data_IF_277845840341
#
_entry.id   IF_277845840341
#
_cell.length_a   1.000
_cell.length_b   1.000
_cell.length_c   1.000
_cell.angle_alpha   90.00
_cell.angle_beta   90.00
_cell.angle_gamma   90.00
#
_symmetry.space_group_name_H-M   'P 1'
#
loop_
_entity.id
_entity.type
_entity.pdbx_description
1 polymer ?
#
# COMPACT_ATOMS: atom_id res chain seq x y z
N UNK A 1 25.15 -20.96 29.08
CA UNK A 1 24.80 -19.87 29.25
C UNK A 1 24.89 -18.62 28.10
N UNK A 2 24.09 -17.91 27.18
CA UNK A 2 23.82 -17.19 25.84
C UNK A 2 23.92 -17.70 24.88
N UNK A 3 22.93 -17.41 24.27
CA UNK A 3 22.77 -17.75 22.85
C UNK A 3 21.28 -17.77 22.70
N UNK A 4 20.63 -17.02 23.67
CA UNK A 4 18.97 -16.74 22.86
C UNK A 4 18.79 -16.43 21.48
N UNK A 5 18.86 -16.67 20.24
CA UNK A 5 18.79 -16.22 19.15
C UNK A 5 17.40 -15.23 19.11
N UNK A 6 17.74 -13.89 19.10
CA UNK A 6 17.09 -12.92 19.27
C UNK A 6 15.97 -13.21 18.01
N UNK A 7 15.16 -13.60 18.03
CA UNK A 7 13.60 -14.34 17.00
C UNK A 7 12.66 -12.89 16.27
N UNK A 8 14.05 -12.24 15.96
CA UNK A 8 13.34 -11.03 15.50
C UNK A 8 13.02 -11.35 14.26
N UNK A 9 12.30 -10.61 13.72
CA UNK A 9 11.24 -11.23 12.22
C UNK A 9 12.25 -11.05 11.33
N UNK A 10 12.70 -12.09 10.22
CA UNK A 10 13.67 -11.57 9.16
C UNK A 10 12.94 -10.73 8.01
N UNK A 11 13.51 -10.08 7.54
CA UNK A 11 13.05 -8.79 6.54
C UNK A 11 12.44 -9.82 5.04
N UNK A 12 12.41 -11.16 4.97
CA UNK A 12 11.88 -11.58 4.59
C UNK A 12 10.66 -11.88 4.68
N UNK A 13 10.23 -12.38 6.17
CA UNK A 13 8.92 -13.24 6.84
C UNK A 13 8.15 -11.09 6.83
N UNK A 14 8.75 -10.39 7.11
CA UNK A 14 8.26 -8.96 6.98
C UNK A 14 7.85 -8.83 5.35
N UNK A 15 8.75 -9.51 4.72
CA UNK A 15 8.34 -8.76 3.22
C UNK A 15 6.84 -9.55 2.87
N UNK A 16 7.03 -10.78 2.70
CA UNK A 16 6.01 -11.63 2.84
C UNK A 16 4.70 -11.80 3.19
N UNK A 17 4.90 -11.05 4.74
CA UNK A 17 3.47 -10.71 5.13
C UNK A 17 3.10 -9.23 4.47
N UNK A 18 4.21 -8.85 3.49
CA UNK A 18 3.42 -7.31 3.06
C UNK A 18 3.06 -7.83 1.55
N UNK A 19 3.04 -8.62 1.38
CA UNK A 19 2.78 -9.18 0.20
C UNK A 19 1.53 -9.86 -0.15
N UNK A 20 1.56 -10.21 1.14
CA UNK A 20 -0.01 -10.96 1.67
C UNK A 20 -1.21 -9.84 1.74
N UNK A 21 -0.48 -8.76 2.24
CA UNK A 21 -1.67 -7.51 2.74
C UNK A 21 -1.95 -6.77 1.91
N UNK A 22 -0.95 -6.57 1.18
CA UNK A 22 -1.18 -5.48 -0.31
C UNK A 22 -2.25 -6.47 -1.03
N UNK A 23 -1.61 -7.78 -1.44
CA UNK A 23 -2.86 -8.47 -2.37
C UNK A 23 -3.91 -8.33 -1.83
N UNK A 24 -4.50 -8.54 -0.33
CA UNK A 24 -5.54 -8.83 0.32
C UNK A 24 -6.20 -7.48 0.27
N UNK A 25 -5.56 -6.32 0.14
CA UNK A 25 -5.61 -4.97 0.27
C UNK A 25 -6.27 -4.48 -1.62
N UNK A 26 -5.53 -4.77 -2.32
CA UNK A 26 -6.01 -4.91 -3.94
C UNK A 26 -7.36 -5.79 -4.33
N UNK A 27 -7.20 -6.93 -4.42
CA UNK A 27 -8.17 -7.91 -4.21
C UNK A 27 -9.91 -7.65 -3.61
N UNK A 28 -10.02 -7.07 -2.55
CA UNK A 28 -10.76 -6.55 -1.77
C UNK A 28 -11.60 -5.15 -2.70
N UNK A 29 -11.04 -4.40 -2.99
CA UNK A 29 -11.10 -3.24 -3.91
C UNK A 29 -11.82 -3.47 -5.46
N UNK A 30 -10.99 -4.65 -5.94
CA UNK A 30 -10.97 -4.90 -7.11
C UNK A 30 -12.16 -5.40 -7.09
N UNK A 31 -12.52 -6.66 -6.34
CA UNK A 31 -14.01 -7.33 -6.14
C UNK A 31 -15.18 -6.40 -5.53
N UNK A 32 -14.85 -5.66 -5.01
CA UNK A 32 -15.98 -4.20 -4.66
C UNK A 32 -16.63 -3.43 -5.87
N UNK A 33 -15.61 -3.60 -6.53
CA UNK A 33 -15.78 -2.48 -7.68
C UNK A 33 -16.89 -2.90 -8.70
N UNK A 34 -17.61 -4.08 -8.44
CA UNK A 34 -18.95 -4.35 -9.31
C UNK A 34 -18.43 -4.56 -10.89
N UNK A 35 -17.35 -4.54 -11.33
CA UNK A 35 -17.96 -4.96 -12.97
C UNK A 35 -17.11 -6.16 -13.05
N UNK A 36 -18.61 -7.19 -13.07
CA UNK A 36 -18.47 -8.19 -13.69
C UNK A 36 -17.64 -9.22 -14.60
N UNK A 37 -17.04 -8.07 -15.47
CA UNK A 37 -16.63 -8.60 -16.71
C UNK A 37 -14.82 -8.99 -16.86
N UNK A 38 -14.71 -8.36 -15.80
CA UNK A 38 -13.09 -8.55 -15.52
C UNK A 38 -12.63 -8.62 -14.18
N UNK A 39 -13.76 -9.85 -13.87
CA UNK A 39 -13.11 -10.63 -12.44
C UNK A 39 -12.13 -11.04 -12.07
N UNK A 40 -11.27 -10.48 -11.41
CA UNK A 40 -9.95 -10.42 -10.59
C UNK A 40 -9.95 -11.70 -9.63
N UNK A 41 -9.72 -12.92 -9.68
CA UNK A 41 -9.69 -13.70 -8.17
C UNK A 41 -8.44 -13.72 -7.50
N UNK A 42 -8.84 -13.74 -6.52
CA UNK A 42 -7.71 -14.01 -5.83
C UNK A 42 -6.24 -14.93 -5.90
N UNK A 43 -6.54 -15.65 -6.42
CA UNK A 43 -5.70 -16.84 -7.25
C UNK A 43 -4.52 -15.78 -8.62
N UNK A 44 -5.29 -15.30 -9.38
CA UNK A 44 -4.89 -14.35 -10.45
C UNK A 44 -3.92 -13.02 -9.76
N UNK A 45 -3.89 -12.83 -8.35
CA UNK A 45 -3.01 -11.80 -7.83
C UNK A 45 -1.92 -12.54 -7.06
N UNK A 46 -2.20 -13.72 -7.50
CA UNK A 46 -0.81 -14.78 -6.13
C UNK A 46 -1.01 -14.60 -4.71
N UNK A 47 -2.35 -14.42 -4.51
CA UNK A 47 -2.71 -14.23 -2.93
C UNK A 47 -3.16 -15.47 -2.78
N UNK A 48 -2.90 -16.22 -1.07
CA UNK A 48 -3.49 -16.84 -0.49
C UNK A 48 -4.57 -16.53 0.45
N UNK A 49 -5.40 -16.91 0.79
CA UNK A 49 -6.49 -16.99 1.77
C UNK A 49 -5.80 -16.77 3.63
N UNK A 50 -6.02 -15.48 3.82
CA UNK A 50 -5.31 -15.34 5.43
C UNK A 50 -5.76 -16.34 6.39
N UNK A 51 -5.03 -17.12 6.43
CA UNK A 51 -5.28 -18.22 7.83
C UNK A 51 -5.24 -17.40 9.42
N UNK A 52 -4.21 -16.57 9.73
CA UNK A 52 -3.49 -15.71 11.02
C UNK A 52 -5.28 -14.86 10.98
N UNK A 53 -5.47 -14.72 12.44
CA UNK A 53 -6.62 -13.95 13.02
C UNK A 53 -5.98 -12.41 13.25
N UNK A 54 -4.42 -12.57 13.14
CA UNK A 54 -3.91 -11.32 13.50
C UNK A 54 -3.64 -10.75 12.09
N UNK A 55 -3.56 -11.35 11.15
CA UNK A 55 -2.89 -11.05 9.81
C UNK A 55 -4.63 -10.50 9.08
N UNK A 56 -5.51 -11.07 9.60
CA UNK A 56 -6.83 -10.43 8.82
C UNK A 56 -7.41 -9.40 9.91
N UNK A 57 -7.03 -9.33 11.11
CA UNK A 57 -7.20 -7.66 11.26
C UNK A 57 -6.42 -6.56 11.34
N UNK A 58 -5.11 -6.97 10.16
CA UNK A 58 -4.33 -6.03 9.97
C UNK A 58 -4.94 -6.08 8.34
N UNK A 59 -5.31 -6.44 7.90
CA UNK A 59 -6.19 -6.40 6.64
C UNK A 59 -7.07 -5.54 7.01
N UNK A 60 -7.74 -6.13 7.45
CA UNK A 60 -9.38 -5.15 7.88
C UNK A 60 -9.01 -3.88 8.45
N UNK A 61 -7.75 -3.20 9.36
CA UNK A 61 -7.22 -2.66 9.49
C UNK A 61 -7.26 -1.07 8.21
N UNK A 62 -6.18 -2.59 7.07
CA UNK A 62 -5.68 -1.28 6.04
C UNK A 62 -6.72 -1.11 5.07
N UNK A 63 -7.94 -1.93 4.94
CA UNK A 63 -9.33 -2.12 4.02
C UNK A 63 -10.41 -0.62 4.98
N UNK A 64 -10.27 -0.49 6.40
CA UNK A 64 -10.79 0.31 6.76
C UNK A 64 -10.26 1.60 6.28
N UNK A 65 -8.66 2.15 7.04
CA UNK A 65 -7.92 3.21 6.40
C UNK A 65 -8.64 3.56 4.72
N UNK A 66 -8.40 2.06 3.84
CA UNK A 66 -8.81 2.98 2.56
C UNK A 66 -10.27 3.52 2.08
N UNK A 67 -11.25 3.02 2.75
CA UNK A 67 -12.24 3.18 3.02
C UNK A 67 -12.85 5.11 3.36
N UNK A 68 -12.35 5.05 4.19
CA UNK A 68 -11.49 6.18 4.73
C UNK A 68 -10.67 7.68 3.68
N UNK A 69 -10.22 6.82 3.09
CA UNK A 69 -8.98 7.56 2.08
C UNK A 69 -9.94 7.97 0.80
N UNK A 70 -11.29 6.84 0.28
CA UNK A 70 -11.64 7.08 -1.05
C UNK A 70 -12.77 7.88 -0.81
N UNK A 71 -13.33 7.74 0.98
CA UNK A 71 -14.32 9.59 1.20
C UNK A 71 -13.58 10.52 0.61
N UNK A 72 -12.67 10.78 0.83
CA UNK A 72 -11.56 11.97 0.60
C UNK A 72 -12.14 12.44 -1.11
N UNK A 73 -13.15 13.51 -1.37
CA UNK A 73 -13.30 13.67 -2.60
C UNK A 73 -11.98 14.95 -3.20
N UNK A 74 -11.04 15.37 -2.64
CA UNK A 74 -10.10 16.35 -3.22
C UNK A 74 -9.60 14.93 -3.68
N UNK A 75 -8.35 14.05 -2.60
CA UNK A 75 -8.32 13.13 -3.25
C UNK A 75 -8.06 12.05 -4.40
N UNK A 76 -9.92 11.94 -4.41
CA UNK A 76 -10.18 11.25 -5.47
C UNK A 76 -9.97 12.23 -6.82
N UNK A 77 -10.12 13.21 -6.74
CA UNK A 77 -10.51 14.23 -7.98
C UNK A 77 -8.78 14.27 -8.48
N UNK A 78 -7.87 13.92 -7.13
CA UNK A 78 -6.28 14.46 -8.01
C UNK A 78 -5.45 12.59 -8.54
N UNK A 79 -6.39 11.66 -8.06
CA UNK A 79 -6.42 10.51 -8.30
C UNK A 79 -6.68 10.03 -9.69
N UNK A 80 -7.91 11.05 -10.20
CA UNK A 80 -8.62 10.98 -11.66
C UNK A 80 -7.96 11.46 -12.75
N UNK A 81 -6.86 12.30 -12.16
CA UNK A 81 -5.87 13.20 -13.20
C UNK A 81 -5.40 12.19 -14.27
N UNK A 82 -5.47 12.55 -15.91
CA UNK A 82 -4.82 11.48 -16.71
C UNK A 82 -3.39 11.05 -16.83
N UNK A 83 -2.62 12.35 -16.09
CA UNK A 83 -1.04 11.64 -15.93
C UNK A 83 -0.79 10.71 -14.63
N UNK A 84 -1.93 10.27 -14.12
CA UNK A 84 -1.38 9.54 -13.09
C UNK A 84 -2.01 7.92 -14.11
N UNK A 85 -0.72 7.84 -14.56
CA UNK A 85 -1.39 6.16 -15.85
C UNK A 85 -0.62 5.34 -14.78
N UNK A 86 -1.11 3.58 -15.08
CA UNK A 86 -0.60 2.50 -14.00
C UNK A 86 0.92 2.34 -14.89
N UNK A 87 2.28 2.92 -14.84
CA UNK A 87 3.39 2.72 -14.95
C UNK A 87 4.31 3.00 -14.37
N UNK A 88 5.28 2.18 -14.10
CA UNK A 88 6.80 2.36 -12.98
C UNK A 88 7.00 3.61 -12.88
N UNK A 89 7.19 4.46 -14.49
CA UNK A 89 8.06 5.72 -13.77
C UNK A 89 6.65 6.60 -12.46
N UNK A 90 5.39 6.52 -13.37
CA UNK A 90 4.91 7.18 -12.12
C UNK A 90 4.66 6.63 -10.54
N UNK A 91 4.49 5.57 -10.65
CA UNK A 91 4.65 4.74 -8.98
C UNK A 91 5.91 5.24 -8.60
N UNK A 92 7.37 4.93 -9.04
CA UNK A 92 8.44 5.46 -8.19
C UNK A 92 8.48 7.36 -8.64
N UNK A 93 7.76 8.08 -9.19
CA UNK A 93 7.88 9.38 -8.66
C UNK A 93 6.74 9.61 -7.63
N UNK A 94 5.79 9.17 -7.27
CA UNK A 94 5.01 9.17 -6.08
C UNK A 94 5.22 8.56 -5.35
N UNK A 95 6.28 7.05 -5.00
CA UNK A 95 6.77 6.47 -3.93
C UNK A 95 8.07 7.32 -3.32
N UNK A 96 9.28 7.45 -4.48
CA UNK A 96 10.02 8.77 -4.57
C UNK A 96 9.64 10.17 -3.30
N UNK A 97 8.66 10.50 -4.25
CA UNK A 97 8.07 11.58 -3.43
C UNK A 97 7.66 11.46 -1.47
N UNK A 98 6.32 10.70 -1.98
CA UNK A 98 6.14 9.70 -0.15
C UNK A 98 7.52 9.75 1.15
N UNK A 99 8.65 9.82 0.34
CA UNK A 99 9.37 9.28 1.18
C UNK A 99 10.40 10.24 0.80
N UNK A 100 10.24 11.33 0.22
CA UNK A 100 11.58 12.39 0.06
C UNK A 100 12.54 13.14 1.17
N UNK A 101 11.71 13.27 2.34
CA UNK A 101 12.55 13.83 3.52
C UNK A 101 12.76 13.01 4.64
N UNK A 102 13.13 11.43 3.96
CA UNK A 102 13.70 11.12 4.52
C UNK A 102 13.15 10.11 6.01
N UNK A 103 11.67 10.36 6.13
CA UNK A 103 11.34 10.09 7.66
C UNK A 103 10.27 8.84 7.02
N UNK A 104 10.30 8.24 7.90
CA UNK A 104 9.31 6.76 7.76
C UNK A 104 7.86 7.22 8.96
N UNK A 105 7.33 6.74 8.59
CA UNK A 105 6.04 6.14 9.24
C UNK A 105 4.79 5.29 9.27
N UNK A 106 4.02 4.55 9.39
CA UNK A 106 2.65 4.02 9.03
C UNK A 106 2.19 4.61 7.95
N UNK A 107 1.56 5.49 8.26
CA UNK A 107 0.62 6.88 7.77
C UNK A 107 1.45 7.33 5.97
N UNK A 108 2.45 6.97 5.64
CA UNK A 108 3.75 6.68 4.65
C UNK A 108 3.39 5.41 3.78
N UNK A 109 3.69 4.58 4.55
CA UNK A 109 3.57 2.99 4.27
C UNK A 109 2.43 2.58 3.82
N UNK A 110 0.82 3.35 4.69
CA UNK A 110 -0.68 3.37 3.74
C UNK A 110 -1.21 3.66 2.67
N UNK A 111 -0.09 5.35 2.54
CA UNK A 111 -0.18 5.99 1.51
C UNK A 111 0.85 5.56 0.39
N UNK A 112 1.46 4.53 0.04
CA UNK A 112 1.89 4.10 -0.84
C UNK A 112 1.59 2.63 -1.29
N UNK A 113 0.77 2.28 0.06
CA UNK A 113 -0.12 0.60 -0.85
C UNK A 113 -1.46 1.40 -1.15
N UNK A 114 -2.09 2.55 -1.06
CA UNK A 114 -3.01 2.64 -1.70
C UNK A 114 -2.94 3.81 -2.29
N UNK A 115 -1.39 4.22 -3.20
CA UNK A 115 -1.80 4.68 -4.07
C UNK A 115 -1.31 3.40 -5.00
N UNK A 116 -0.76 1.99 -4.95
CA UNK A 116 -0.84 1.07 -5.82
C UNK A 116 -1.66 0.20 -5.59
N UNK A 117 -3.28 0.46 -4.69
CA UNK A 117 -4.15 -0.52 -5.06
C UNK A 117 -4.65 0.78 -6.17
N UNK A 118 -4.48 2.24 -6.15
CA UNK A 118 -5.30 2.82 -6.95
C UNK A 118 -4.68 2.38 -8.84
N UNK A 119 -3.50 2.36 -8.82
CA UNK A 119 -3.20 1.96 -10.01
C UNK A 119 -3.62 0.82 -10.24
N UNK A 120 -3.81 -0.04 -9.36
CA UNK A 120 -3.99 -1.85 -10.02
C UNK A 120 -5.78 -1.68 -10.37
N UNK A 121 -6.48 -1.04 -9.98
CA UNK A 121 -7.92 -0.20 -10.25
C UNK A 121 -8.07 0.14 -11.08
N UNK A 122 -6.85 1.10 -11.79
CA UNK A 122 -6.88 1.77 -12.83
C UNK A 122 -7.13 0.18 -14.42
N UNK A 123 -6.21 -0.53 -14.03
CA UNK A 123 -5.52 -1.50 -15.09
C UNK A 123 -7.32 -2.11 -15.43
N UNK A 124 -7.43 -3.15 -13.92
CA UNK A 124 -7.81 -4.39 -14.02
C UNK A 124 -7.53 -5.23 -14.68
N UNK A 125 -6.10 -5.34 -15.50
CA UNK A 125 -4.97 -6.28 -15.74
C UNK A 125 -4.80 -7.16 -14.92
N UNK A 126 -4.61 -8.39 -14.60
CA UNK A 126 -4.04 -9.28 -13.66
C UNK A 126 -2.35 -9.05 -13.89
N UNK A 127 -2.03 -9.18 -14.51
CA UNK A 127 -0.02 -8.99 -15.26
C UNK A 127 0.03 -7.74 -14.97
N UNK A 128 -0.44 -6.83 -14.69
CA UNK A 128 -0.05 -5.22 -14.59
C UNK A 128 -0.23 -5.15 -13.52
N UNK A 129 -1.68 -5.67 -12.66
CA UNK A 129 -1.93 -5.68 -11.15
C UNK A 129 -0.39 -6.67 -10.84
N UNK A 130 -0.41 -7.30 -10.56
CA UNK A 130 1.02 -8.38 -10.39
C UNK A 130 2.60 -7.42 -10.35
N UNK A 131 1.93 -6.74 -11.52
CA UNK A 131 3.67 -6.01 -11.68
C UNK A 131 3.72 -4.50 -10.79
N UNK A 132 2.53 -3.88 -10.32
CA UNK A 132 2.66 -2.73 -9.58
C UNK A 132 2.68 -3.48 -8.50
N UNK A 133 2.01 -4.98 -7.98
CA UNK A 133 2.78 -5.65 -6.35
C UNK A 133 4.37 -5.86 -6.47
N UNK A 134 4.86 -6.18 -7.41
CA UNK A 134 6.12 -6.25 -7.42
C UNK A 134 6.98 -5.09 -7.49
N UNK A 135 6.39 -3.64 -7.79
CA UNK A 135 7.28 -2.40 -7.67
C UNK A 135 6.87 -2.27 -6.21
N UNK A 136 5.65 -1.93 -5.52
CA UNK A 136 5.67 -1.91 -3.85
C UNK A 136 6.91 -2.93 -3.30
N UNK A 137 7.02 -4.15 -3.68
CA UNK A 137 8.01 -5.06 -2.82
C UNK A 137 8.97 -4.73 -3.17
N UNK A 138 9.15 -3.88 -4.54
CA UNK A 138 10.94 -3.97 -4.35
C UNK A 138 11.00 -2.47 -4.02
N UNK A 139 10.40 -1.82 -3.80
CA UNK A 139 10.43 -0.52 -3.20
C UNK A 139 10.23 -0.62 -1.69
N UNK A 140 9.57 -1.26 -0.87
CA UNK A 140 9.58 -2.21 -0.03
C UNK A 140 11.05 -2.79 1.08
N UNK A 141 11.53 -2.98 -0.17
CA UNK A 141 12.04 -4.44 0.18
C UNK A 141 13.65 -3.28 0.34
N UNK A 142 13.93 -2.22 -0.67
CA UNK A 142 15.23 -1.66 -0.68
C UNK A 142 15.10 -0.29 0.04
N UNK A 143 14.05 0.20 0.43
CA UNK A 143 13.62 1.50 1.49
C UNK A 143 13.10 1.33 2.23
N UNK A 144 12.37 0.38 2.89
CA UNK A 144 11.24 0.45 4.06
C UNK A 144 11.41 -0.25 5.35
N UNK A 145 12.06 -1.49 4.50
CA UNK A 145 11.59 -2.80 5.20
C UNK A 145 12.55 -2.29 6.51
N UNK A 146 13.59 -2.31 6.62
CA UNK A 146 14.25 -1.93 7.65
C UNK A 146 13.82 -1.09 9.03
N UNK A 147 12.62 -0.34 8.28
CA UNK A 147 12.27 0.51 9.50
C UNK A 147 11.01 -0.32 9.85
N UNK A 148 10.66 -1.53 8.98
CA UNK A 148 9.39 -1.81 9.39
C UNK A 148 9.48 -2.77 10.31
N UNK A 149 10.94 -3.61 10.05
CA UNK A 149 11.44 -4.55 11.33
C UNK A 149 12.11 -3.79 12.69
N UNK A 150 12.78 -2.39 13.01
CA UNK A 150 12.58 -1.77 13.79
C UNK A 150 11.60 -1.68 14.73
N UNK A 151 10.18 -1.45 14.10
CA UNK A 151 8.84 -1.14 14.54
C UNK A 151 8.82 -2.81 14.90
N UNK A 152 9.29 -3.77 15.33
CA UNK A 152 8.54 -4.79 15.71
C UNK A 152 7.54 -5.98 14.80
N UNK A 153 7.91 -5.53 13.14
CA UNK A 153 6.84 -6.03 12.25
C UNK A 153 5.34 -4.82 11.88
N UNK A 154 4.52 -5.96 10.96
CA UNK A 154 3.57 -4.73 10.86
C UNK A 154 2.27 -4.81 11.86
N UNK A 155 2.31 -5.24 13.08
CA UNK A 155 1.50 -5.06 13.79
C UNK A 155 1.25 -3.63 14.34
N UNK A 156 2.51 -2.58 14.28
CA UNK A 156 2.65 -1.20 14.63
C UNK A 156 1.76 -0.57 13.95
N UNK A 157 0.88 -0.48 12.87
CA UNK A 157 -0.35 -0.58 12.14
C UNK A 157 -1.07 -0.41 12.81
N UNK A 158 -1.62 -0.89 13.63
CA UNK A 158 -3.01 -0.94 14.24
C UNK A 158 -2.93 -0.60 15.78
N UNK A 159 -1.41 -0.09 16.48
CA UNK A 159 -0.84 1.38 17.67
C UNK A 159 -1.32 2.14 16.83
N UNK A 160 -0.85 2.63 15.21
CA UNK A 160 -0.29 4.10 14.78
C UNK A 160 -1.97 4.63 14.91
N UNK A 161 -2.86 3.71 14.00
CA UNK A 161 -4.56 3.83 13.76
C UNK A 161 -5.25 3.89 14.61
N UNK A 162 -4.66 3.44 16.07
CA UNK A 162 -5.88 3.22 16.88
C UNK A 162 -6.22 5.05 17.55
N UNK A 163 -5.80 5.78 16.76
CA UNK A 163 -6.19 7.18 16.60
C UNK A 163 -6.73 7.58 15.03
N UNK A 164 -7.74 8.83 15.30
CA UNK A 164 -8.40 9.07 13.67
C UNK A 164 -6.79 9.71 13.03
N UNK A 165 -6.02 9.16 12.70
CA UNK A 165 -4.57 9.69 12.23
C UNK A 165 -5.17 9.83 10.42
N UNK A 166 -5.71 8.83 9.91
CA UNK A 166 -6.14 8.45 8.45
C UNK A 166 -6.64 9.78 7.70
N UNK A 167 -7.31 11.21 8.19
CA UNK A 167 -7.27 12.12 7.87
C UNK A 167 -6.24 12.89 7.49
N UNK A 168 -5.27 12.86 8.06
CA UNK A 168 -3.63 13.24 7.82
C UNK A 168 -3.03 12.62 7.05
N UNK A 169 -2.90 10.89 6.73
CA UNK A 169 -2.79 10.49 5.43
C UNK A 169 -3.29 10.60 4.28
N UNK A 170 -4.65 11.25 4.23
CA UNK A 170 -5.01 11.69 3.11
C UNK A 170 -4.95 12.69 2.94
N UNK A 171 -5.05 13.77 3.71
CA UNK A 171 -4.31 15.47 3.28
C UNK A 171 -2.58 14.53 2.80
N UNK A 172 -1.87 14.20 3.02
CA UNK A 172 -0.61 13.91 2.76
C UNK A 172 -0.50 13.35 1.95
N UNK A 173 -1.23 12.63 1.49
CA UNK A 173 -1.12 11.66 -0.03
C UNK A 173 -1.69 12.97 -0.83
N UNK A 174 -2.70 13.49 -0.59
CA UNK A 174 -3.44 14.72 -1.54
C UNK A 174 -2.41 15.67 -1.70
N UNK A 175 -1.58 15.97 -0.69
CA UNK A 175 -0.53 16.91 -0.84
C UNK A 175 1.01 16.46 -2.02
N UNK A 176 1.65 15.05 -1.64
CA UNK A 176 2.29 14.37 -2.44
C UNK A 176 1.78 14.44 -4.11
N UNK A 177 1.04 13.92 -4.02
CA UNK A 177 0.08 14.12 -5.16
C UNK A 177 -0.08 15.56 -5.96
N UNK A 178 0.06 16.27 -5.60
CA UNK A 178 0.12 17.97 -6.18
C UNK A 178 1.09 18.29 -6.66
N UNK A 179 2.32 17.93 -5.55
CA UNK A 179 3.88 18.44 -6.45
C UNK A 179 4.21 17.06 -7.20
N UNK A 180 3.63 16.03 -7.42
CA UNK A 180 4.05 15.70 -8.78
C UNK A 180 3.03 15.46 -9.66
N UNK A 181 2.09 16.12 -9.74
CA UNK A 181 1.24 16.34 -10.77
C UNK A 181 1.63 17.40 -11.78
N UNK A 182 2.04 18.57 -10.19
CA UNK A 182 2.71 20.21 -11.04
C UNK A 182 4.43 19.87 -11.37
N UNK A 183 5.11 19.15 -10.97
CA UNK A 183 6.23 19.22 -11.85
C UNK A 183 5.92 18.24 -13.36
N UNK A 184 4.86 17.42 -13.06
CA UNK A 184 4.27 16.77 -14.65
C UNK A 184 3.60 17.57 -15.62
N UNK A 185 3.04 18.45 -15.37
CA UNK A 185 2.25 19.83 -16.15
C UNK A 185 3.56 20.84 -16.99
N UNK A 186 4.70 20.80 -15.92
CA UNK A 186 5.41 21.84 -16.60
C UNK A 186 6.70 21.16 -17.27
#
# INVERSE_FOLDING_TARGET
MAGEGDAGFSNEQILDLGAVLLKEFIFDRVSRSGDSETAVSRQDLGGSELCDPTHKKLAQCLQQIGDELDNNVDLQRMLADSSLQPTQEVFSKVAREIFSDGKFNWGRVVALFYFACRLALMTKIPEIIKTIINWTLEYLREHVINWIREQGGWEGIRSYFGTPTWQTVGVFLAGVLTTVLVMRKI
#
